data_IF_241289854912
#
_entry.id   IF_241289854912
#
_cell.length_a   1.000
_cell.length_b   1.000
_cell.length_c   1.000
_cell.angle_alpha   90.00
_cell.angle_beta   90.00
_cell.angle_gamma   90.00
#
_symmetry.space_group_name_H-M   'P 1'
#
loop_
_entity.id
_entity.type
_entity.pdbx_description
1 polymer ?
#
# COMPACT_ATOMS: atom_id res chain seq x y z
N UNK A 1 -16.33 91.51 -7.12
CA UNK A 1 -16.36 92.34 -8.74
C UNK A 1 -15.57 91.70 -9.16
N UNK A 2 -16.15 90.69 -10.58
CA UNK A 2 -17.13 90.18 -11.40
C UNK A 2 -17.32 88.52 -11.48
N UNK A 3 -18.09 88.33 -11.25
CA UNK A 3 -19.11 87.63 -12.53
C UNK A 3 -18.55 86.47 -13.36
N UNK A 4 -19.15 85.44 -13.49
CA UNK A 4 -19.48 84.15 -14.59
C UNK A 4 -19.31 84.27 -15.95
N UNK A 5 -18.92 83.41 -16.35
CA UNK A 5 -19.44 82.44 -17.30
C UNK A 5 -18.48 81.43 -17.67
N UNK A 6 -20.23 80.11 -17.31
CA UNK A 6 -19.89 78.68 -17.47
C UNK A 6 -19.51 78.86 -19.34
N UNK A 7 -19.69 78.10 -19.93
CA UNK A 7 -20.32 77.36 -20.82
C UNK A 7 -19.67 75.22 -21.03
N UNK A 8 -20.75 74.49 -20.24
CA UNK A 8 -21.95 73.33 -20.66
C UNK A 8 -20.57 72.33 -21.27
N UNK A 9 -21.13 71.24 -21.22
CA UNK A 9 -20.99 70.16 -21.73
C UNK A 9 -20.28 69.38 -22.23
N UNK A 10 -19.84 68.23 -22.51
CA UNK A 10 -20.48 67.12 -23.02
C UNK A 10 -19.67 65.89 -22.56
N UNK A 11 -19.99 64.49 -22.67
CA UNK A 11 -19.81 63.03 -22.85
C UNK A 11 -18.62 62.38 -21.97
N UNK A 12 -19.06 61.70 -20.82
CA UNK A 12 -18.26 61.11 -20.57
C UNK A 12 -18.40 60.01 -21.47
N UNK A 13 -17.51 59.43 -21.72
CA UNK A 13 -17.70 57.52 -22.51
C UNK A 13 -17.67 56.83 -21.53
N UNK A 14 -18.84 56.39 -20.82
CA UNK A 14 -19.22 55.20 -20.10
C UNK A 14 -18.55 53.55 -20.80
N UNK A 15 -17.12 53.44 -20.16
CA UNK A 15 -16.15 52.50 -21.05
C UNK A 15 -16.53 51.58 -19.54
N UNK A 16 -18.18 50.74 -19.49
CA UNK A 16 -17.59 49.67 -18.72
C UNK A 16 -17.07 48.47 -19.98
N UNK A 17 -15.57 48.66 -19.38
CA UNK A 17 -15.47 46.89 -19.85
C UNK A 17 -15.38 45.82 -19.08
N UNK A 18 -16.92 45.78 -19.54
CA UNK A 18 -17.11 44.24 -19.21
C UNK A 18 -16.31 43.50 -19.45
N UNK A 19 -15.46 42.68 -18.42
CA UNK A 19 -14.14 41.65 -18.32
C UNK A 19 -15.20 40.45 -18.91
N UNK A 20 -15.42 39.97 -20.14
CA UNK A 20 -16.08 39.27 -20.34
C UNK A 20 -14.46 37.99 -20.29
N UNK A 21 -14.96 37.06 -19.71
CA UNK A 21 -14.02 35.81 -19.37
C UNK A 21 -13.86 35.19 -20.41
N UNK A 22 -12.86 35.29 -21.48
CA UNK A 22 -12.40 35.08 -22.89
C UNK A 22 -11.81 33.84 -23.06
N UNK A 23 -12.20 33.44 -21.97
CA UNK A 23 -12.36 31.36 -21.84
C UNK A 23 -13.26 30.91 -21.23
N UNK A 24 -14.07 30.90 -21.75
CA UNK A 24 -15.26 29.97 -20.99
C UNK A 24 -15.06 28.33 -22.33
N UNK A 25 -14.11 27.47 -21.25
CA UNK A 25 -14.17 26.10 -22.55
C UNK A 25 -15.70 25.79 -22.93
N UNK A 26 -15.42 25.29 -24.49
CA UNK A 26 -16.78 24.80 -24.66
C UNK A 26 -16.96 23.67 -24.17
N UNK A 27 -18.60 23.56 -23.82
CA UNK A 27 -19.22 22.28 -23.34
C UNK A 27 -18.03 21.09 -23.44
N UNK A 28 -18.25 20.80 -25.11
CA UNK A 28 -17.41 19.86 -25.48
C UNK A 28 -15.89 19.40 -25.00
N UNK A 29 -15.09 20.10 -24.93
CA UNK A 29 -13.65 20.06 -24.27
C UNK A 29 -13.68 19.97 -22.53
N UNK A 30 -14.99 20.41 -22.09
CA UNK A 30 -15.49 20.27 -20.89
C UNK A 30 -15.30 18.56 -20.50
N UNK A 31 -16.32 18.19 -21.19
CA UNK A 31 -16.70 16.98 -21.25
C UNK A 31 -15.80 15.75 -21.72
N UNK A 32 -14.73 16.23 -22.47
CA UNK A 32 -13.59 15.38 -23.16
C UNK A 32 -12.27 15.35 -21.76
N UNK A 33 -12.13 16.69 -21.05
CA UNK A 33 -11.02 16.90 -20.22
C UNK A 33 -12.07 15.80 -18.71
N UNK A 34 -13.30 15.82 -18.17
CA UNK A 34 -13.74 15.02 -17.72
C UNK A 34 -13.49 13.31 -17.85
N UNK A 35 -13.71 12.81 -19.20
CA UNK A 35 -13.46 11.68 -19.51
C UNK A 35 -12.28 11.50 -19.26
N UNK A 36 -11.33 12.30 -20.03
CA UNK A 36 -9.68 12.20 -19.73
C UNK A 36 -9.54 12.16 -17.93
N UNK A 37 -9.89 12.61 -17.32
CA UNK A 37 -9.26 13.01 -16.13
C UNK A 37 -10.14 11.45 -15.58
N UNK A 38 -11.24 11.38 -16.01
CA UNK A 38 -11.99 9.74 -15.31
C UNK A 38 -11.08 8.85 -15.64
N UNK A 39 -10.67 8.62 -16.76
CA UNK A 39 -9.80 7.57 -17.33
C UNK A 39 -8.90 7.60 -16.94
N UNK A 40 -7.78 8.81 -16.65
CA UNK A 40 -6.73 8.86 -15.92
C UNK A 40 -7.05 9.11 -14.84
N UNK A 41 -7.48 9.10 -13.84
CA UNK A 41 -8.06 8.94 -12.61
C UNK A 41 -7.79 6.97 -11.78
N UNK A 42 -8.78 6.78 -13.36
CA UNK A 42 -9.75 5.23 -13.14
C UNK A 42 -8.26 4.43 -13.15
N UNK A 43 -6.79 4.64 -14.25
CA UNK A 43 -6.13 3.91 -14.57
C UNK A 43 -4.60 3.71 -13.66
N UNK A 44 -5.06 5.39 -12.90
CA UNK A 44 -4.01 5.83 -11.73
C UNK A 44 -4.53 4.31 -10.91
N UNK A 45 -5.51 4.46 -10.43
CA UNK A 45 -6.46 4.16 -9.21
C UNK A 45 -5.85 2.37 -9.81
N UNK A 46 -6.32 1.67 -10.37
CA UNK A 46 -6.14 -0.12 -10.62
C UNK A 46 -4.57 -0.09 -11.00
N UNK A 47 -4.07 0.82 -11.03
CA UNK A 47 -2.56 0.43 -11.29
C UNK A 47 -1.54 0.01 -9.84
N UNK A 48 -2.15 1.27 -8.92
CA UNK A 48 -2.41 1.07 -7.14
C UNK A 48 -2.76 -0.21 -6.11
N UNK A 49 -3.57 -0.80 -6.77
CA UNK A 49 -4.39 -2.18 -6.59
C UNK A 49 -3.80 -2.99 -6.33
N UNK A 50 -3.04 -3.18 -6.78
CA UNK A 50 -1.94 -4.43 -6.70
C UNK A 50 -1.57 -4.87 -5.42
N UNK A 51 -0.86 -3.44 -5.27
CA UNK A 51 0.29 -2.61 -4.31
C UNK A 51 -0.32 -2.81 -2.60
N UNK A 52 -1.84 -2.57 -2.71
CA UNK A 52 -2.35 -2.62 -1.41
C UNK A 52 -1.86 -3.57 -0.09
N UNK A 53 -1.71 -3.76 1.16
CA UNK A 53 -1.57 -4.61 2.11
C UNK A 53 -2.81 -5.19 2.24
N UNK A 54 -2.91 -6.54 2.34
CA UNK A 54 -3.39 -7.80 2.23
C UNK A 54 -3.35 -8.31 4.08
N UNK A 55 -4.59 -8.44 4.38
CA UNK A 55 -4.41 -9.64 5.53
C UNK A 55 -4.54 -11.28 5.28
N UNK A 56 -2.94 -11.59 5.39
CA UNK A 56 -3.08 -12.93 4.93
C UNK A 56 -2.87 -13.81 6.43
N UNK A 57 -3.39 -14.63 6.10
CA UNK A 57 -3.50 -16.16 7.15
C UNK A 57 -2.02 -17.24 7.03
N UNK A 58 -1.45 -17.15 8.08
CA UNK A 58 0.10 -18.41 7.92
C UNK A 58 -0.12 -19.22 9.49
N UNK A 59 -0.10 -20.14 9.14
CA UNK A 59 -0.28 -21.44 9.61
C UNK A 59 1.36 -22.22 10.07
N UNK A 60 1.91 -21.63 10.83
CA UNK A 60 3.58 -22.34 11.49
C UNK A 60 2.93 -23.84 11.70
N UNK A 61 3.77 -24.96 10.99
CA UNK A 61 3.38 -26.06 11.78
C UNK A 61 4.15 -26.75 12.30
N UNK A 62 4.96 -26.89 13.46
CA UNK A 62 5.80 -27.47 14.20
C UNK A 62 5.69 -29.18 14.28
N UNK A 63 6.59 -29.70 13.33
CA UNK A 63 6.79 -31.20 13.13
C UNK A 63 7.84 -32.09 13.80
N UNK A 64 8.14 -32.96 14.29
CA UNK A 64 8.62 -33.64 14.90
C UNK A 64 8.53 -33.43 16.02
N UNK A 65 10.07 -32.91 16.64
CA UNK A 65 10.56 -32.75 18.58
C UNK A 65 10.18 -31.61 18.98
N UNK A 66 8.81 -31.62 18.94
CA UNK A 66 8.45 -30.01 19.48
C UNK A 66 8.36 -29.71 20.72
N UNK A 67 8.99 -30.88 21.24
CA UNK A 67 9.20 -30.91 23.11
C UNK A 67 10.65 -30.23 22.95
N UNK A 68 11.23 -29.60 22.30
CA UNK A 68 12.50 -29.28 22.48
C UNK A 68 12.40 -27.62 21.62
N UNK A 69 11.51 -27.30 21.07
CA UNK A 69 11.76 -26.10 20.72
C UNK A 69 11.29 -24.71 21.69
N UNK A 70 12.04 -23.83 21.76
CA UNK A 70 11.91 -22.66 22.60
C UNK A 70 11.47 -21.36 22.03
N UNK A 71 11.69 -21.37 20.97
CA UNK A 71 11.39 -19.91 20.11
C UNK A 71 11.51 -20.51 18.41
N UNK A 72 10.52 -19.53 17.87
CA UNK A 72 10.97 -19.32 16.21
C UNK A 72 11.38 -17.44 15.56
N UNK A 73 11.92 -17.41 14.65
CA UNK A 73 11.89 -15.75 14.21
C UNK A 73 11.62 -16.35 12.46
N UNK A 74 11.11 -15.50 12.30
CA UNK A 74 10.43 -15.48 11.03
C UNK A 74 10.92 -14.25 10.19
N UNK A 75 11.02 -14.04 8.97
CA UNK A 75 11.50 -12.81 8.25
C UNK A 75 11.19 -12.96 6.84
N UNK A 76 9.99 -11.99 6.80
CA UNK A 76 9.68 -11.72 4.84
C UNK A 76 10.21 -10.98 4.24
N UNK A 77 11.09 -11.07 3.18
CA UNK A 77 11.67 -10.24 2.13
C UNK A 77 11.04 -10.75 0.80
N UNK A 78 10.75 -9.86 -0.09
CA UNK A 78 10.65 -10.19 -1.15
C UNK A 78 11.62 -10.96 -2.08
N UNK A 79 10.52 -11.81 -3.00
CA UNK A 79 11.45 -12.40 -3.67
C UNK A 79 11.97 -11.47 -4.90
N UNK A 80 13.51 -12.04 -5.07
CA UNK A 80 14.45 -11.24 -5.58
C UNK A 80 14.45 -10.20 -6.32
N UNK A 81 14.34 -9.51 -4.80
CA UNK A 81 14.87 -8.04 -4.44
C UNK A 81 16.15 -8.20 -3.64
N UNK A 82 17.16 -7.50 -3.62
CA UNK A 82 17.98 -6.98 -2.81
C UNK A 82 17.69 -6.49 -2.31
N UNK A 83 15.90 -6.20 -1.76
CA UNK A 83 15.68 -5.39 -0.99
C UNK A 83 15.89 -5.97 0.54
N UNK A 84 16.13 -5.53 1.65
CA UNK A 84 15.63 -6.07 3.17
C UNK A 84 14.88 -6.66 3.49
N UNK A 85 14.64 -7.21 5.10
CA UNK A 85 13.33 -7.72 5.55
C UNK A 85 11.91 -5.99 5.81
N UNK A 86 11.08 -6.96 5.06
CA UNK A 86 9.76 -6.35 4.56
C UNK A 86 8.92 -6.33 6.21
N UNK A 87 8.90 -7.52 6.89
CA UNK A 87 8.15 -8.09 7.75
C UNK A 87 8.89 -8.97 8.39
N UNK A 88 8.61 -9.18 10.14
CA UNK A 88 8.97 -9.92 10.95
C UNK A 88 8.54 -10.65 12.59
N UNK A 89 8.07 -11.49 12.36
CA UNK A 89 8.13 -11.90 14.00
C UNK A 89 8.25 -13.26 14.30
N UNK A 90 8.55 -12.88 15.71
CA UNK A 90 9.45 -13.62 16.92
C UNK A 90 8.17 -14.77 17.74
N UNK A 91 8.21 -15.76 18.11
CA UNK A 91 7.50 -16.54 18.78
C UNK A 91 8.33 -16.95 19.61
N UNK A 92 8.33 -17.43 21.00
CA UNK A 92 9.34 -18.09 21.90
C UNK A 92 7.96 -18.79 22.92
N UNK A 93 8.69 -19.78 23.66
CA UNK A 93 7.83 -20.94 23.97
C UNK A 93 8.96 -21.13 25.49
N UNK A 94 8.17 -21.88 26.64
CA UNK A 94 8.93 -22.60 27.61
C UNK A 94 8.99 -23.55 26.84
N UNK A 95 10.29 -24.77 27.36
CA UNK A 95 10.79 -25.95 27.16
C UNK A 95 9.40 -26.80 27.38
N UNK A 96 9.41 -27.76 26.05
CA UNK A 96 8.23 -28.39 25.80
C UNK A 96 6.60 -27.79 26.21
N UNK A 97 6.44 -26.79 25.83
CA UNK A 97 5.66 -26.10 25.61
C UNK A 97 5.16 -25.15 24.56
N UNK A 98 5.87 -25.63 23.67
CA UNK A 98 5.40 -25.43 21.93
C UNK A 98 4.30 -25.63 21.69
N UNK A 99 3.18 -25.14 20.66
CA UNK A 99 2.19 -25.35 20.18
C UNK A 99 2.29 -26.48 18.98
N UNK A 100 1.43 -27.32 18.53
CA UNK A 100 1.73 -27.81 17.20
C UNK A 100 2.06 -27.26 16.24
N UNK A 101 1.14 -26.24 16.16
CA UNK A 101 0.48 -25.19 15.51
C UNK A 101 0.61 -23.59 15.56
N UNK A 102 1.35 -22.62 14.99
CA UNK A 102 1.09 -21.39 15.57
C UNK A 102 0.07 -20.69 14.37
N UNK A 103 -0.58 -19.94 14.56
CA UNK A 103 -1.30 -18.94 13.66
C UNK A 103 -0.61 -17.98 14.09
N UNK A 104 -1.13 -16.93 12.91
CA UNK A 104 -0.02 -15.70 12.56
C UNK A 104 -1.02 -15.20 11.30
N UNK A 105 -1.20 -13.87 11.59
CA UNK A 105 -1.58 -13.00 10.14
C UNK A 105 -0.29 -12.18 9.61
N UNK A 106 -0.51 -11.63 8.42
CA UNK A 106 1.12 -11.18 8.15
C UNK A 106 0.29 -9.81 7.30
N UNK A 107 0.41 -8.78 6.95
CA UNK A 107 -0.02 -7.59 6.20
C UNK A 107 1.25 -7.40 5.47
N UNK A 108 0.95 -7.95 3.98
CA UNK A 108 1.74 -7.77 2.76
C UNK A 108 0.85 -7.55 1.77
N UNK A 109 0.98 -6.96 0.50
CA UNK A 109 0.50 -7.04 -0.88
C UNK A 109 0.91 -8.99 -1.33
N UNK A 110 -0.04 -9.07 -2.48
CA UNK A 110 -0.16 -10.37 -2.78
C UNK A 110 1.54 -10.41 -3.72
N UNK A 111 2.01 -11.20 -3.62
CA UNK A 111 3.27 -11.70 -4.62
C UNK A 111 4.47 -12.46 -4.00
N UNK A 112 5.06 -12.60 -4.53
CA UNK A 112 6.18 -13.62 -4.32
C UNK A 112 7.16 -13.12 -3.21
N UNK A 113 7.49 -13.70 -1.96
CA UNK A 113 8.18 -13.66 -1.27
C UNK A 113 8.63 -14.72 -0.81
N UNK A 114 10.13 -14.50 -0.32
CA UNK A 114 11.41 -15.35 0.82
C UNK A 114 11.08 -15.17 2.11
N UNK A 115 10.77 -16.62 3.38
CA UNK A 115 10.70 -16.78 4.33
C UNK A 115 11.64 -17.23 4.75
N UNK A 116 12.40 -16.79 5.80
CA UNK A 116 13.39 -16.76 6.50
C UNK A 116 12.73 -17.42 7.64
N UNK A 117 12.91 -18.46 8.35
CA UNK A 117 12.74 -18.95 9.61
C UNK A 117 13.97 -19.73 10.07
N UNK A 118 13.94 -18.90 11.64
CA UNK A 118 15.10 -19.63 12.29
C UNK A 118 14.17 -20.24 13.41
N UNK A 119 14.44 -22.10 13.68
CA UNK A 119 13.70 -22.25 14.63
C UNK A 119 15.18 -22.73 15.55
N UNK A 120 14.70 -22.25 17.19
CA UNK A 120 15.48 -21.88 18.47
C UNK A 120 14.79 -23.33 19.07
N UNK A 121 16.06 -24.41 19.46
CA UNK A 121 15.67 -25.22 20.05
C UNK A 121 16.68 -25.69 21.08
N UNK A 122 16.35 -26.50 22.18
CA UNK A 122 17.37 -25.87 23.72
C UNK A 122 18.75 -25.74 23.25
N UNK A 123 18.85 -26.80 22.47
CA UNK A 123 20.72 -27.45 22.35
C UNK A 123 20.85 -27.00 20.80
N UNK A 124 20.22 -26.65 19.96
CA UNK A 124 20.58 -26.33 18.57
C UNK A 124 19.42 -25.25 17.76
N UNK A 125 20.04 -23.78 17.08
CA UNK A 125 19.50 -23.53 15.95
C UNK A 125 19.29 -23.80 14.56
N UNK A 126 18.32 -24.07 13.64
CA UNK A 126 17.86 -24.87 13.32
C UNK A 126 17.21 -23.57 11.58
N UNK A 127 17.77 -23.37 10.28
CA UNK A 127 17.48 -22.15 9.62
C UNK A 127 16.69 -22.79 8.45
N UNK A 128 15.24 -22.00 7.90
CA UNK A 128 15.02 -22.58 6.68
C UNK A 128 14.02 -21.42 5.91
N UNK A 129 14.60 -21.82 4.80
CA UNK A 129 14.44 -20.81 3.42
C UNK A 129 13.15 -21.20 2.62
N UNK A 130 11.87 -20.35 2.87
CA UNK A 130 11.02 -20.92 1.68
C UNK A 130 10.88 -19.71 0.32
N UNK A 131 10.47 -20.03 -0.56
CA UNK A 131 9.48 -18.92 -1.33
C UNK A 131 8.37 -19.33 -1.16
N UNK A 132 7.66 -18.50 -1.34
CA UNK A 132 5.85 -18.32 -1.15
C UNK A 132 5.11 -17.76 -1.95
N UNK A 133 3.84 -17.60 -2.48
CA UNK A 133 3.59 -16.64 -3.17
C UNK A 133 2.09 -16.42 -1.84
N UNK A 134 1.75 -14.96 -1.87
CA UNK A 134 0.69 -14.44 -1.14
C UNK A 134 -0.02 -14.20 -2.54
N UNK A 135 -1.54 -14.53 -2.02
CA UNK A 135 -2.61 -14.22 -2.80
C UNK A 135 -3.29 -15.72 -3.75
N UNK A 136 -2.34 -16.64 -3.56
CA UNK A 136 -2.76 -18.28 -4.38
C UNK A 136 -3.53 -18.96 -3.43
N UNK A 137 -3.30 -18.50 -2.12
CA UNK A 137 -4.57 -19.17 -1.04
C UNK A 137 -4.68 -18.02 0.12
N UNK A 138 -6.17 -18.50 0.56
CA UNK A 138 -6.35 -17.33 1.79
C UNK A 138 -5.80 -18.06 2.78
N UNK A 139 -5.32 -18.89 2.69
CA UNK A 139 -4.54 -19.85 4.28
C UNK A 139 -3.42 -20.31 3.90
N UNK A 140 -2.09 -19.92 4.37
CA UNK A 140 -0.79 -21.07 3.84
C UNK A 140 -0.31 -21.88 5.22
N UNK A 141 0.30 -23.27 4.96
CA UNK A 141 0.67 -23.63 5.80
C UNK A 141 2.00 -24.03 6.08
N UNK A 142 3.01 -23.75 6.80
CA UNK A 142 4.25 -23.77 6.44
C UNK A 142 5.00 -24.54 7.61
N UNK A 143 5.04 -25.90 7.10
CA UNK A 143 5.85 -27.27 8.02
C UNK A 143 7.34 -26.19 8.27
N UNK A 144 7.54 -26.59 9.78
CA UNK A 144 8.69 -26.44 9.92
C UNK A 144 9.13 -28.15 10.92
N UNK A 145 10.32 -28.28 10.19
CA UNK A 145 10.91 -29.33 10.68
C UNK A 145 12.36 -29.09 11.54
#
# INVERSE_FOLDING_TARGET
MQRDTTPDEETQPEAEGSAKPLFAPSPLRRRLLSLLLLAGGGAAFLSLAPHWPKEHTVDFRLDGEIGTVVGFDVTWSRAGAEAGAVSGSSFRFEPGRAPKIVHTTVHLPDGSYALDIRVDRADRSDSIQRTLTLGDAEKITVPLR
#
